data_IF_075395620271
#
_entry.id   IF_075395620271
#
_cell.length_a   1.000
_cell.length_b   1.000
_cell.length_c   1.000
_cell.angle_alpha   90.00
_cell.angle_beta   90.00
_cell.angle_gamma   90.00
#
_symmetry.space_group_name_H-M   'P 1'
#
loop_
_entity.id
_entity.type
_entity.pdbx_description
1 polymer ?
#
# COMPACT_ATOMS: atom_id res chain seq x y z
N UNK A 1 -6.83 -35.65 -16.12
CA UNK A 1 -7.41 -34.59 -15.99
C UNK A 1 -7.46 -33.86 -15.08
N UNK A 2 -6.42 -32.74 -14.37
CA UNK A 2 -6.58 -31.70 -12.89
C UNK A 2 -5.75 -30.63 -14.09
N UNK A 3 -7.60 -29.61 -14.05
CA UNK A 3 -7.89 -28.43 -14.28
C UNK A 3 -6.96 -27.49 -13.26
N UNK A 4 -6.37 -27.16 -13.55
CA UNK A 4 -5.51 -25.68 -12.87
C UNK A 4 -6.07 -24.94 -12.03
N UNK A 5 -6.11 -24.90 -10.83
CA UNK A 5 -6.78 -24.35 -9.64
C UNK A 5 -6.44 -23.05 -9.37
N UNK A 6 -5.09 -22.26 -10.48
CA UNK A 6 -4.22 -21.59 -10.46
C UNK A 6 -4.55 -19.64 -10.46
N UNK A 7 -5.62 -19.95 -11.54
CA UNK A 7 -6.38 -18.75 -12.27
C UNK A 7 -7.13 -17.97 -11.29
N UNK A 8 -7.76 -18.07 -10.34
CA UNK A 8 -8.84 -17.58 -9.50
C UNK A 8 -8.05 -17.10 -8.21
N UNK A 9 -6.82 -16.75 -7.60
CA UNK A 9 -6.41 -16.56 -6.35
C UNK A 9 -5.95 -14.68 -6.55
N UNK A 10 -5.86 -14.79 -7.50
CA UNK A 10 -5.01 -13.06 -7.72
C UNK A 10 -6.03 -12.05 -7.65
N UNK A 11 -7.27 -11.87 -8.58
CA UNK A 11 -7.66 -10.86 -8.57
C UNK A 11 -8.60 -10.39 -6.76
N UNK A 12 -8.76 -11.42 -5.70
CA UNK A 12 -9.24 -11.19 -4.32
C UNK A 12 -8.30 -10.41 -3.57
N UNK A 13 -7.05 -10.43 -3.89
CA UNK A 13 -6.07 -10.35 -2.68
C UNK A 13 -6.01 -8.45 -2.95
N UNK A 14 -6.04 -8.09 -4.23
CA UNK A 14 -5.67 -6.48 -4.00
C UNK A 14 -6.79 -5.29 -3.77
N UNK A 15 -8.09 -6.16 -3.77
CA UNK A 15 -9.14 -5.11 -3.38
C UNK A 15 -8.73 -4.97 -1.98
N UNK A 16 -8.17 -5.77 -0.95
CA UNK A 16 -8.13 -5.83 0.62
C UNK A 16 -7.23 -4.96 1.08
N UNK A 17 -6.31 -4.43 0.58
CA UNK A 17 -5.45 -3.44 0.79
C UNK A 17 -5.96 -1.59 1.13
N UNK A 18 -6.98 -1.81 0.50
CA UNK A 18 -7.30 -0.03 0.87
C UNK A 18 -8.56 0.03 1.16
N UNK A 19 -9.36 -0.24 1.88
CA UNK A 19 -10.56 -0.27 2.63
C UNK A 19 -10.45 0.05 3.67
N UNK A 20 -10.83 1.23 4.02
CA UNK A 20 -11.46 2.65 5.55
C UNK A 20 -10.65 3.65 5.81
N UNK A 21 -11.96 4.58 5.89
CA UNK A 21 -12.90 5.47 5.73
C UNK A 21 -12.16 6.58 6.50
N UNK A 22 -13.15 7.54 6.02
CA UNK A 22 -13.65 8.89 5.89
C UNK A 22 -13.52 10.26 7.09
N UNK A 23 -13.79 11.18 7.58
CA UNK A 23 -14.06 12.54 6.93
C UNK A 23 -13.54 13.43 7.53
N UNK A 24 -14.19 15.22 7.49
CA UNK A 24 -13.43 16.42 6.33
C UNK A 24 -12.75 17.09 7.05
N UNK A 25 -11.82 18.21 5.98
CA UNK A 25 -11.85 19.40 5.69
C UNK A 25 -11.10 20.64 5.90
N UNK A 26 -10.72 21.36 4.36
CA UNK A 26 -10.23 22.17 4.23
C UNK A 26 -9.19 22.81 4.39
N UNK A 27 -8.15 23.49 3.39
CA UNK A 27 -7.48 24.19 2.46
C UNK A 27 -6.10 25.08 2.63
N UNK A 28 -5.13 25.20 1.78
CA UNK A 28 -4.44 26.17 1.82
C UNK A 28 -2.98 25.96 1.35
N UNK A 29 -2.52 26.68 0.31
CA UNK A 29 -0.93 27.41 -0.13
C UNK A 29 0.26 27.00 0.59
N UNK A 30 1.17 26.07 -0.51
CA UNK A 30 2.26 25.40 -0.43
C UNK A 30 3.64 26.57 -0.47
N UNK A 31 4.87 26.07 0.41
CA UNK A 31 6.06 26.37 -0.04
C UNK A 31 6.56 25.54 -0.63
N UNK A 32 7.81 25.67 -1.79
CA UNK A 32 8.64 25.17 -2.41
C UNK A 32 9.67 24.26 -1.33
N UNK A 33 10.01 22.96 -1.25
CA UNK A 33 10.66 22.43 -0.81
C UNK A 33 11.72 21.18 -1.58
N UNK A 34 12.76 21.17 -1.90
CA UNK A 34 13.02 19.41 -3.02
C UNK A 34 14.39 19.20 -2.19
N UNK A 35 14.42 18.63 -1.72
CA UNK A 35 15.55 17.27 -1.21
C UNK A 35 15.42 16.10 -2.21
N UNK A 36 15.88 16.87 -3.51
CA UNK A 36 17.01 16.32 -4.52
C UNK A 36 17.64 14.60 -4.11
N UNK A 37 17.31 13.84 -3.89
CA UNK A 37 17.44 12.73 -3.72
C UNK A 37 17.90 12.27 -5.60
N UNK A 38 18.96 11.74 -6.11
CA UNK A 38 19.38 12.02 -7.13
C UNK A 38 19.16 10.68 -7.82
N UNK A 39 18.04 10.96 -8.96
CA UNK A 39 16.94 10.17 -10.01
C UNK A 39 17.89 9.87 -11.32
N UNK A 40 18.20 9.07 -11.37
CA UNK A 40 18.57 8.67 -13.09
C UNK A 40 17.14 8.40 -13.54
N UNK A 41 16.55 9.27 -14.23
CA UNK A 41 15.18 9.10 -15.09
C UNK A 41 16.05 8.57 -16.04
N UNK A 42 14.99 7.21 -16.93
CA UNK A 42 14.38 7.71 -18.39
C UNK A 42 13.15 6.65 -18.78
N UNK A 43 12.43 6.63 -19.01
CA UNK A 43 11.60 5.53 -19.32
C UNK A 43 11.44 4.52 -20.84
N UNK A 44 11.85 3.44 -20.65
CA UNK A 44 11.31 2.65 -21.87
C UNK A 44 10.92 1.23 -21.48
N UNK A 45 10.33 0.63 -21.77
CA UNK A 45 9.79 -0.87 -21.11
C UNK A 45 11.28 -1.70 -22.28
N UNK A 46 12.26 -2.43 -21.16
CA UNK A 46 13.08 -3.04 -21.96
C UNK A 46 13.26 -4.10 -20.96
N UNK A 47 12.81 -5.22 -21.27
CA UNK A 47 13.07 -6.42 -20.52
C UNK A 47 14.53 -6.46 -20.84
N UNK A 48 15.53 -6.84 -19.80
CA UNK A 48 16.80 -7.09 -19.58
C UNK A 48 16.67 -8.07 -18.30
N UNK A 49 17.32 -8.87 -18.96
CA UNK A 49 17.69 -10.05 -18.30
C UNK A 49 16.44 -10.91 -17.28
N UNK A 50 15.82 -10.70 -17.57
CA UNK A 50 14.17 -11.19 -17.07
C UNK A 50 13.78 -10.36 -15.68
N UNK A 51 14.12 -9.39 -15.70
CA UNK A 51 13.58 -8.27 -14.85
C UNK A 51 12.71 -7.75 -15.26
N UNK A 52 11.26 -7.26 -14.91
CA UNK A 52 10.23 -6.71 -15.50
C UNK A 52 10.29 -5.51 -14.85
N UNK A 53 10.74 -3.93 -15.65
CA UNK A 53 11.23 -2.53 -15.44
C UNK A 53 9.89 -2.17 -15.60
N UNK A 54 9.24 -1.86 -14.18
CA UNK A 54 8.13 -1.18 -14.05
C UNK A 54 8.12 0.37 -14.80
N UNK A 55 7.02 0.94 -15.38
CA UNK A 55 6.62 1.89 -15.77
C UNK A 55 6.79 2.80 -14.49
N UNK A 56 6.50 2.72 -13.58
CA UNK A 56 6.95 3.37 -12.50
C UNK A 56 8.84 3.73 -12.30
N UNK A 57 10.00 3.56 -13.03
CA UNK A 57 11.04 3.47 -12.87
C UNK A 57 11.42 3.33 -11.61
N UNK A 58 10.80 2.47 -10.66
CA UNK A 58 11.35 1.59 -9.42
C UNK A 58 11.01 0.24 -9.57
N UNK A 59 11.77 0.13 -9.25
CA UNK A 59 12.43 -2.04 -9.34
C UNK A 59 11.64 -2.57 -8.08
N UNK A 60 10.63 -3.34 -7.91
CA UNK A 60 10.39 -4.30 -6.93
C UNK A 60 11.99 -4.83 -6.31
N UNK A 61 11.68 -5.55 -5.13
CA UNK A 61 13.26 -6.43 -4.60
C UNK A 61 13.17 -7.16 -5.08
N UNK A 62 14.15 -7.48 -5.15
CA UNK A 62 14.74 -8.76 -5.79
C UNK A 62 14.50 -10.50 -5.08
N UNK A 63 14.17 -9.93 -3.70
CA UNK A 63 13.90 -10.92 -2.72
C UNK A 63 13.33 -10.00 -1.13
N UNK A 64 13.00 -10.85 -0.69
CA UNK A 64 12.36 -10.57 0.08
C UNK A 64 12.36 -11.37 1.64
N UNK A 65 13.01 -10.97 2.55
CA UNK A 65 13.07 -11.51 4.14
C UNK A 65 11.75 -12.87 4.22
N UNK A 66 11.51 -13.99 4.43
CA UNK A 66 11.16 -15.12 4.51
C UNK A 66 10.10 -14.89 5.55
N UNK A 67 9.16 -15.59 5.70
CA UNK A 67 7.68 -15.39 6.83
C UNK A 67 8.44 -16.83 7.59
N UNK A 68 8.17 -16.06 9.07
CA UNK A 68 8.47 -16.73 9.93
C UNK A 68 7.61 -18.05 10.14
N UNK A 69 8.05 -19.09 10.58
CA UNK A 69 7.53 -20.56 10.41
C UNK A 69 6.11 -20.81 11.20
N UNK A 70 6.21 -20.32 11.76
CA UNK A 70 4.88 -19.75 12.92
C UNK A 70 3.36 -19.18 11.83
N UNK A 71 4.23 -18.52 10.99
CA UNK A 71 3.01 -18.05 9.99
C UNK A 71 3.11 -18.67 8.77
N UNK A 72 3.52 -20.07 8.41
CA UNK A 72 3.67 -20.64 7.13
C UNK A 72 2.03 -21.15 7.14
N UNK A 73 2.01 -21.70 5.76
CA UNK A 73 1.22 -23.02 5.65
C UNK A 73 1.37 -23.95 6.72
N UNK A 74 0.06 -24.41 7.25
CA UNK A 74 0.29 -25.94 7.78
C UNK A 74 0.38 -25.51 8.86
N UNK A 75 0.82 -24.27 9.69
CA UNK A 75 0.63 -23.62 11.46
C UNK A 75 -1.01 -23.47 11.34
N UNK A 76 -1.18 -23.16 12.79
CA UNK A 76 -2.38 -22.41 13.55
C UNK A 76 -2.29 -21.24 13.52
N UNK A 77 -3.18 -20.48 13.46
CA UNK A 77 -3.31 -19.12 13.33
C UNK A 77 -3.51 -18.71 14.52
N UNK A 78 -2.97 -18.17 15.12
CA UNK A 78 -3.36 -17.23 16.29
C UNK A 78 -3.67 -15.92 16.60
N UNK A 79 -5.16 -15.69 16.61
CA UNK A 79 -6.15 -14.28 16.25
C UNK A 79 -5.51 -13.68 17.33
N UNK A 80 -4.45 -13.40 18.51
CA UNK A 80 -4.12 -12.45 18.70
C UNK A 80 -3.18 -11.24 17.69
N UNK A 81 -2.16 -12.28 16.94
CA UNK A 81 -1.91 -11.21 15.96
C UNK A 81 -2.86 -10.32 15.44
N UNK A 82 -4.21 -10.34 15.67
CA UNK A 82 -5.09 -9.23 14.83
C UNK A 82 -5.51 -8.94 16.05
N UNK A 83 -5.36 -8.75 17.77
CA UNK A 83 -5.36 -7.83 18.61
C UNK A 83 -4.42 -6.55 18.64
N UNK A 84 -5.11 -4.94 18.50
CA UNK A 84 -4.49 -4.10 18.37
C UNK A 84 -3.44 -3.79 19.65
N UNK A 85 -2.25 -4.47 19.33
CA UNK A 85 -0.96 -4.05 19.56
C UNK A 85 -0.59 -2.73 19.76
N UNK A 86 0.64 -1.93 20.31
CA UNK A 86 1.52 -0.89 20.39
C UNK A 86 2.42 -0.79 19.53
N UNK A 87 1.70 -1.07 17.86
CA UNK A 87 1.79 -1.50 16.46
C UNK A 87 2.57 0.17 16.69
N UNK A 88 3.99 0.65 16.35
CA UNK A 88 4.76 1.78 15.93
C UNK A 88 4.52 2.30 14.81
N UNK A 89 3.99 3.68 15.07
CA UNK A 89 3.40 4.19 13.86
C UNK A 89 4.84 4.76 13.16
N UNK A 90 4.65 4.91 12.58
CA UNK A 90 5.30 5.17 11.11
C UNK A 90 4.91 6.82 10.42
N UNK A 91 5.33 7.79 10.73
CA UNK A 91 4.76 9.00 10.46
C UNK A 91 5.61 9.46 9.05
N UNK A 92 5.20 9.89 8.27
CA UNK A 92 5.68 10.48 6.88
C UNK A 92 5.01 11.99 6.53
N UNK A 93 5.93 12.79 6.26
CA UNK A 93 5.38 14.04 5.34
C UNK A 93 4.33 13.79 3.82
N UNK A 94 3.37 14.52 3.61
CA UNK A 94 2.91 13.82 2.25
C UNK A 94 2.46 15.24 1.27
N UNK A 95 2.64 15.11 0.07
CA UNK A 95 2.43 16.57 -0.38
C UNK A 95 0.79 16.87 -0.24
N UNK A 96 0.46 18.66 0.17
CA UNK A 96 -0.79 18.91 0.61
C UNK A 96 -1.75 18.46 -0.77
N UNK A 97 -1.49 18.48 -2.32
CA UNK A 97 -2.23 17.93 -3.28
C UNK A 97 -2.58 16.84 -3.19
N UNK A 98 -2.02 15.72 -2.51
CA UNK A 98 -2.48 14.23 -2.16
C UNK A 98 -3.39 14.13 -0.78
N UNK A 99 -3.57 15.34 0.22
CA UNK A 99 -3.66 15.31 1.14
C UNK A 99 -5.49 15.67 1.19
N UNK A 100 -5.86 14.57 1.75
CA UNK A 100 -7.68 14.19 1.59
C UNK A 100 -7.98 13.29 1.26
N UNK A 101 -9.42 13.13 1.17
CA UNK A 101 -10.35 11.62 1.09
C UNK A 101 -10.30 11.42 -0.99
N UNK A 102 -9.98 10.37 -1.14
CA UNK A 102 -10.43 9.58 -2.40
C UNK A 102 -10.78 8.12 -2.57
N UNK A 103 -11.99 8.45 -3.65
CA UNK A 103 -12.51 7.36 -3.90
C UNK A 103 -12.23 7.10 -5.02
N UNK A 104 -11.61 5.26 -5.46
CA UNK A 104 -11.76 4.74 -6.41
C UNK A 104 -13.02 3.93 -7.03
N UNK A 105 -13.28 3.86 -7.94
CA UNK A 105 -14.42 3.19 -8.34
C UNK A 105 -14.24 1.91 -9.20
N UNK A 106 -12.89 2.15 -9.98
CA UNK A 106 -12.54 1.62 -11.30
C UNK A 106 -11.32 1.38 -11.34
N UNK A 107 -10.52 -0.08 -11.85
CA UNK A 107 -9.16 -0.53 -11.81
C UNK A 107 -8.82 -1.07 -13.04
N UNK A 108 -7.81 -0.69 -13.75
CA UNK A 108 -7.58 -1.38 -14.97
C UNK A 108 -6.18 -2.25 -14.96
N UNK A 109 -6.33 -3.55 -15.09
CA UNK A 109 -5.29 -4.54 -14.74
C UNK A 109 -4.42 -3.92 -16.36
N UNK A 110 -3.42 -3.67 -16.61
CA UNK A 110 -2.78 -3.33 -17.97
C UNK A 110 -1.51 -4.44 -18.38
N UNK A 111 -0.71 -5.34 -16.84
CA UNK A 111 0.25 -6.38 -17.34
C UNK A 111 -0.20 -7.15 -16.37
N UNK A 112 0.19 -8.33 -16.52
CA UNK A 112 1.00 -9.42 -15.22
C UNK A 112 2.13 -10.48 -15.82
N UNK A 113 2.49 -10.98 -15.34
CA UNK A 113 3.47 -11.89 -14.92
C UNK A 113 3.18 -12.68 -14.17
N UNK A 114 3.36 -14.24 -14.52
CA UNK A 114 3.12 -15.54 -13.57
C UNK A 114 5.19 -16.00 -14.01
N UNK A 115 5.90 -16.44 -13.29
CA UNK A 115 6.92 -16.39 -13.13
C UNK A 115 7.19 -17.91 -13.52
N UNK A 116 6.89 -18.56 -12.57
CA UNK A 116 6.35 -19.98 -12.87
C UNK A 116 6.21 -21.01 -14.20
N UNK A 117 5.10 -20.41 -14.64
CA UNK A 117 4.67 -20.64 -16.05
C UNK A 117 5.31 -19.95 -17.07
N UNK A 118 5.77 -18.60 -16.85
CA UNK A 118 5.79 -17.74 -17.72
C UNK A 118 5.02 -17.15 -18.55
N UNK A 119 3.88 -17.30 -17.83
CA UNK A 119 2.49 -16.68 -18.62
C UNK A 119 2.45 -15.11 -18.28
N UNK A 120 2.28 -14.06 -20.11
CA UNK A 120 2.60 -13.39 -19.70
C UNK A 120 0.89 -12.65 -20.24
N UNK A 121 0.59 -11.58 -19.94
CA UNK A 121 -0.79 -10.94 -20.65
C UNK A 121 -1.02 -9.53 -20.33
N UNK A 122 -0.64 -8.75 -21.65
CA UNK A 122 -0.53 -7.40 -21.60
C UNK A 122 -2.02 -7.32 -21.90
N UNK A 123 -3.28 -7.80 -22.09
CA UNK A 123 -4.55 -7.29 -22.16
C UNK A 123 -5.19 -6.43 -21.08
N UNK A 124 -5.84 -5.23 -21.62
CA UNK A 124 -6.33 -4.30 -20.32
C UNK A 124 -7.53 -5.12 -19.80
N UNK A 125 -7.65 -5.01 -18.95
CA UNK A 125 -8.49 -5.85 -18.13
C UNK A 125 -9.73 -4.74 -16.99
N UNK A 126 -10.69 -3.98 -17.07
CA UNK A 126 -11.29 -2.89 -16.24
C UNK A 126 -12.15 -3.78 -15.39
N UNK A 127 -11.93 -3.31 -13.74
CA UNK A 127 -12.86 -4.21 -12.91
C UNK A 127 -13.53 -3.08 -12.23
N UNK A 128 -14.30 -3.41 -11.54
CA UNK A 128 -15.09 -2.35 -10.17
C UNK A 128 -14.32 -2.93 -9.12
N UNK A 129 -13.85 -1.55 -8.68
CA UNK A 129 -13.07 -1.46 -6.96
C UNK A 129 -13.70 -0.30 -6.69
N UNK A 130 -14.53 -0.68 -5.89
CA UNK A 130 -14.85 0.42 -4.67
C UNK A 130 -13.52 0.71 -3.33
N UNK A 131 -13.04 1.80 -3.46
CA UNK A 131 -12.19 2.42 -2.26
C UNK A 131 -12.03 3.71 -2.26
N UNK A 132 -12.16 3.90 -0.95
CA UNK A 132 -11.77 5.24 -0.29
C UNK A 132 -10.26 5.11 0.44
N UNK A 133 -9.72 5.71 0.08
CA UNK A 133 -8.13 5.98 0.53
C UNK A 133 -8.40 7.63 1.45
N UNK A 134 -7.68 7.99 2.26
CA UNK A 134 -7.69 8.73 3.52
C UNK A 134 -6.13 9.33 3.56
N UNK A 135 -5.56 10.32 3.07
CA UNK A 135 -4.17 10.71 3.18
C UNK A 135 -4.18 12.16 3.93
N UNK A 136 -3.51 12.07 5.17
CA UNK A 136 -3.35 13.22 5.82
C UNK A 136 -4.21 13.03 7.21
N UNK A 137 -3.28 12.70 8.55
CA UNK A 137 -3.75 12.42 10.11
C UNK A 137 -3.87 13.50 11.07
N UNK A 138 -2.44 14.19 10.68
CA UNK A 138 -1.73 15.54 11.35
C UNK A 138 -1.58 16.62 10.74
N UNK A 139 -1.42 17.62 10.84
CA UNK A 139 -1.18 19.22 10.90
C UNK A 139 0.32 19.77 11.33
N UNK A 140 1.25 20.10 10.69
CA UNK A 140 2.41 20.39 11.63
C UNK A 140 2.10 21.92 11.80
N UNK A 141 2.84 22.33 12.34
CA UNK A 141 2.64 24.14 12.50
C UNK A 141 3.42 25.27 11.28
N UNK A 142 4.00 24.57 10.64
CA UNK A 142 3.75 25.42 9.37
C UNK A 142 2.61 24.98 8.86
N UNK A 143 1.97 24.04 8.72
CA UNK A 143 0.70 23.61 8.26
C UNK A 143 1.16 22.18 7.09
N UNK A 144 2.09 21.82 7.32
CA UNK A 144 2.28 20.44 6.37
C UNK A 144 1.45 19.28 6.81
N UNK A 145 1.20 18.72 5.91
CA UNK A 145 0.35 17.51 6.33
C UNK A 145 0.95 16.29 6.11
N UNK A 146 1.05 15.43 7.89
CA UNK A 146 1.91 13.88 7.94
C UNK A 146 0.62 12.88 7.81
N UNK A 147 0.95 11.96 7.67
CA UNK A 147 0.63 10.83 7.72
C UNK A 147 0.69 9.77 8.56
N UNK A 148 0.44 8.50 8.48
CA UNK A 148 0.78 7.47 9.04
C UNK A 148 0.38 6.12 9.07
N UNK A 149 0.69 5.03 9.33
CA UNK A 149 0.26 3.42 9.26
C UNK A 149 -0.84 3.56 10.54
N UNK A 150 -1.90 3.94 10.11
CA UNK A 150 -3.44 3.66 11.15
C UNK A 150 -3.96 2.35 11.27
N UNK A 151 -3.59 1.84 9.93
CA UNK A 151 -4.63 0.26 9.79
C UNK A 151 -3.44 -0.88 9.57
N UNK A 152 -2.40 -1.17 10.23
CA UNK A 152 -0.75 -2.23 9.94
C UNK A 152 -1.95 -3.54 9.26
N UNK A 153 -3.23 -3.53 9.67
CA UNK A 153 -3.79 -5.24 9.81
C UNK A 153 -4.49 -4.97 8.73
N UNK A 154 -5.78 -6.15 7.66
CA UNK A 154 -6.46 -5.80 7.02
C UNK A 154 -7.00 -7.48 7.03
N UNK A 155 -8.24 -7.78 7.43
CA UNK A 155 -8.90 -8.77 7.64
C UNK A 155 -10.03 -8.77 6.25
N UNK A 156 -10.12 -10.01 4.91
CA UNK A 156 -10.90 -10.00 4.67
C UNK A 156 -11.66 -11.38 4.39
N UNK A 157 -13.04 -11.10 4.56
CA UNK A 157 -13.79 -12.75 4.68
C UNK A 157 -14.29 -12.91 3.22
N UNK A 158 -13.75 -14.70 2.72
CA UNK A 158 -14.06 -15.58 1.44
C UNK A 158 -14.89 -16.61 1.76
N UNK A 159 -15.79 -16.65 3.13
CA UNK A 159 -17.00 -17.76 3.08
C UNK A 159 -16.22 -18.50 4.13
N UNK A 160 -16.00 -19.77 3.71
CA UNK A 160 -14.54 -20.94 4.09
C UNK A 160 -13.59 -20.42 5.04
N UNK A 161 -12.79 -19.46 4.06
CA UNK A 161 -11.51 -18.97 5.07
C UNK A 161 -11.44 -17.52 5.09
N UNK A 162 -10.53 -16.91 5.45
CA UNK A 162 -10.43 -15.44 5.78
C UNK A 162 -8.93 -15.29 5.31
N UNK A 163 -8.74 -14.20 4.82
CA UNK A 163 -7.31 -14.19 4.17
C UNK A 163 -6.77 -12.14 5.73
N UNK A 164 -5.91 -12.53 5.34
CA UNK A 164 -5.21 -11.78 6.80
C UNK A 164 -3.59 -10.81 6.12
N UNK A 165 -4.18 -9.54 5.68
CA UNK A 165 -2.83 -8.82 5.38
C UNK A 165 -1.93 -8.05 6.54
N UNK A 166 -0.97 -8.78 6.93
CA UNK A 166 -0.23 -8.00 8.05
C UNK A 166 0.61 -6.81 7.50
N UNK A 167 0.58 -5.79 7.28
CA UNK A 167 1.78 -4.76 7.25
C UNK A 167 2.90 -5.08 7.83
N UNK A 168 3.84 -5.05 7.13
CA UNK A 168 5.48 -5.14 7.67
C UNK A 168 6.41 -4.05 7.54
N UNK A 169 6.22 -2.67 6.35
CA UNK A 169 7.18 -2.31 5.85
C UNK A 169 5.69 -0.93 5.31
N UNK A 170 5.49 0.39 5.33
CA UNK A 170 5.42 1.52 4.97
C UNK A 170 5.78 2.75 4.97
N UNK A 171 6.44 3.23 3.24
CA UNK A 171 7.10 3.84 3.21
C UNK A 171 7.06 4.75 2.19
N UNK A 172 6.83 6.02 2.30
CA UNK A 172 7.27 6.99 0.80
C UNK A 172 8.78 6.90 0.10
N UNK A 173 8.72 5.89 -0.99
CA UNK A 173 10.41 5.66 -1.95
C UNK A 173 10.63 6.72 -2.07
N UNK A 174 9.56 7.62 -3.04
CA UNK A 174 9.93 9.30 -4.01
C UNK A 174 9.11 9.78 -2.89
N UNK A 175 9.06 11.62 -2.71
CA UNK A 175 8.33 12.31 -2.55
C UNK A 175 8.57 13.86 -3.72
N UNK A 176 7.27 14.58 -4.18
CA UNK A 176 8.23 15.75 -4.69
C UNK A 176 7.01 16.47 -4.91
N UNK A 177 6.74 17.32 -5.49
CA UNK A 177 5.63 18.45 -6.01
C UNK A 177 4.68 17.90 -6.92
N UNK A 178 5.33 16.71 -7.92
CA UNK A 178 4.37 16.51 -9.14
C UNK A 178 3.97 14.84 -9.13
N UNK A 179 4.37 14.06 -8.17
CA UNK A 179 4.04 12.37 -7.45
C UNK A 179 4.88 12.17 -6.20
N UNK A 180 4.00 11.34 -5.87
CA UNK A 180 4.69 10.32 -4.62
C UNK A 180 4.52 8.91 -4.78
N UNK A 181 5.60 8.11 -4.67
CA UNK A 181 4.87 6.73 -4.61
C UNK A 181 5.82 6.25 -3.56
N UNK A 182 4.67 5.18 -3.21
CA UNK A 182 4.60 4.60 -1.97
C UNK A 182 5.28 2.88 -2.12
N UNK A 183 6.18 2.67 -1.10
CA UNK A 183 6.39 1.03 -1.29
C UNK A 183 6.37 0.81 0.02
N UNK A 184 4.79 -0.74 0.16
CA UNK A 184 4.48 -0.85 1.30
C UNK A 184 4.61 -2.94 0.86
N UNK A 185 5.23 -3.23 2.21
CA UNK A 185 5.38 -4.77 2.10
C UNK A 185 4.63 -5.51 3.22
N UNK A 186 3.75 -6.41 2.94
CA UNK A 186 2.81 -7.63 3.37
C UNK A 186 2.88 -8.78 3.79
N UNK A 187 2.63 -9.59 4.82
CA UNK A 187 2.70 -11.12 4.72
C UNK A 187 0.80 -11.24 4.77
N UNK A 188 0.60 -11.70 4.11
CA UNK A 188 -0.70 -12.17 3.72
C UNK A 188 -0.98 -13.82 4.26
N UNK A 189 -2.07 -14.13 4.33
CA UNK A 189 -2.22 -15.49 5.41
C UNK A 189 -3.74 -15.82 4.97
N UNK A 190 -3.67 -16.97 4.04
CA UNK A 190 -5.25 -17.66 4.00
C UNK A 190 -5.70 -18.42 5.40
N UNK A 191 -6.77 -18.48 5.93
CA UNK A 191 -6.93 -18.98 7.40
C UNK A 191 -7.58 -19.80 7.08
N UNK A 192 -8.07 -20.94 7.16
CA UNK A 192 -9.24 -21.58 7.38
C UNK A 192 -10.10 -21.50 8.55
N UNK A 193 -11.50 -21.00 8.39
CA UNK A 193 -12.44 -20.55 9.93
C UNK A 193 -12.46 -21.52 10.62
N UNK A 194 -13.07 -22.79 10.42
CA UNK A 194 -13.05 -24.02 11.63
C UNK A 194 -11.53 -24.36 11.86
N UNK A 195 -10.76 -24.44 11.44
CA UNK A 195 -9.61 -25.34 11.94
C UNK A 195 -8.51 -24.34 12.45
N UNK A 196 -8.67 -22.68 12.12
CA UNK A 196 -8.23 -21.96 11.88
C UNK A 196 -6.19 -22.42 11.36
N UNK A 197 -6.55 -22.88 10.71
CA UNK A 197 -5.08 -23.54 9.85
C UNK A 197 -4.95 -22.73 8.58
N UNK A 198 -3.44 -21.92 8.56
CA UNK A 198 -3.20 -21.12 7.52
C UNK A 198 -2.70 -22.44 6.18
N UNK A 199 -3.62 -22.04 5.49
CA UNK A 199 -3.49 -22.91 4.38
C UNK A 199 -2.60 -22.07 3.36
N UNK A 200 -2.51 -21.19 2.55
CA UNK A 200 -1.88 -20.36 2.03
C UNK A 200 -0.74 -19.40 2.92
N UNK A 201 0.28 -18.78 2.63
CA UNK A 201 0.91 -17.94 3.13
C UNK A 201 1.94 -16.99 2.30
N UNK A 202 2.26 -15.74 1.79
CA UNK A 202 3.22 -15.18 0.83
C UNK A 202 3.09 -14.05 1.20
N UNK A 203 4.71 -13.23 0.82
CA UNK A 203 5.06 -11.95 0.85
C UNK A 203 4.54 -11.10 -0.32
N UNK A 204 3.36 -10.20 -0.14
CA UNK A 204 3.23 -8.96 -1.26
C UNK A 204 3.89 -7.65 -1.33
N UNK A 205 4.73 -7.70 -2.51
CA UNK A 205 4.98 -5.93 -2.09
C UNK A 205 4.34 -4.96 -3.14
N UNK A 206 4.43 -4.10 -2.45
CA UNK A 206 3.35 -2.91 -3.74
C UNK A 206 4.07 -1.34 -3.69
N UNK A 207 4.52 -1.19 -4.95
CA UNK A 207 4.76 0.13 -5.66
C UNK A 207 3.54 0.89 -5.66
N UNK A 208 2.99 1.98 -5.14
CA UNK A 208 1.84 2.81 -5.62
C UNK A 208 2.26 4.58 -5.75
N UNK A 209 2.27 4.83 -6.83
CA UNK A 209 2.69 5.96 -7.36
C UNK A 209 1.07 7.33 -7.67
N UNK A 210 0.86 8.12 -6.95
CA UNK A 210 0.15 9.17 -7.34
C UNK A 210 1.10 10.13 -7.82
N UNK A 211 0.10 10.81 -8.98
CA UNK A 211 0.09 12.43 -9.45
C UNK A 211 -1.37 13.02 -9.43
N UNK A 212 -1.15 14.06 -9.13
CA UNK A 212 -2.21 15.16 -9.77
C UNK A 212 -2.73 15.41 -10.79
N UNK A 213 -3.90 15.14 -11.41
CA UNK A 213 -4.35 16.26 -12.54
C UNK A 213 -4.82 17.12 -12.55
N UNK A 214 -4.90 17.41 -13.76
CA UNK A 214 -5.30 19.69 -13.85
C UNK A 214 -6.81 19.16 -13.55
N UNK A 215 -7.50 18.41 -13.77
CA UNK A 215 -9.65 18.33 -13.33
C UNK A 215 -9.20 17.95 -11.83
N UNK A 216 -8.01 17.86 -10.97
CA UNK A 216 -8.12 17.98 -9.82
C UNK A 216 -8.21 16.62 -9.17
N UNK A 217 -8.26 15.29 -9.44
CA UNK A 217 -8.54 13.65 -9.94
C UNK A 217 -6.72 13.25 -9.24
N UNK A 218 -6.83 12.13 -8.86
CA UNK A 218 -5.36 11.38 -8.88
C UNK A 218 -5.57 10.31 -10.28
N UNK A 219 -4.36 10.45 -10.53
CA UNK A 219 -3.52 9.22 -11.72
C UNK A 219 -3.22 8.25 -10.49
N UNK A 220 -3.38 7.09 -10.49
CA UNK A 220 -3.06 6.09 -9.36
C UNK A 220 -2.20 4.95 -10.35
N UNK A 221 -1.05 4.44 -10.50
CA UNK A 221 -0.35 3.56 -10.66
C UNK A 221 0.16 2.35 -9.83
N UNK A 222 -0.36 1.48 -9.75
CA UNK A 222 0.08 0.04 -8.65
C UNK A 222 0.68 -1.13 -9.68
N UNK A 223 1.84 -1.31 -8.82
CA UNK A 223 2.67 -2.38 -9.39
C UNK A 223 2.78 -3.54 -7.57
N UNK A 224 2.17 -4.98 -8.06
CA UNK A 224 2.27 -5.49 -7.28
C UNK A 224 3.36 -6.93 -7.05
N UNK A 225 4.14 -7.54 -6.63
CA UNK A 225 4.86 -7.98 -6.82
C UNK A 225 4.72 -9.13 -5.62
N UNK A 226 4.04 -10.43 -6.00
CA UNK A 226 3.81 -11.39 -4.55
C UNK A 226 4.98 -12.69 -4.88
N UNK A 227 5.54 -12.58 -3.76
CA UNK A 227 6.42 -13.51 -3.23
C UNK A 227 6.35 -15.11 -2.66
N UNK A 228 6.60 -15.69 -2.68
CA UNK A 228 6.66 -17.17 -2.20
C UNK A 228 6.66 -17.07 -0.32
N UNK A 229 6.63 -17.66 0.17
CA UNK A 229 6.61 -18.18 1.73
C UNK A 229 8.81 -17.63 2.41
N UNK A 230 9.33 -18.23 1.02
CA UNK A 230 10.42 -17.98 1.17
C UNK A 230 11.14 -16.71 0.46
N UNK A 231 10.27 -15.77 0.08
CA UNK A 231 10.59 -14.23 -0.20
C UNK A 231 11.49 -14.33 -1.91
N UNK A 232 11.37 -15.33 -2.53
CA UNK A 232 11.07 -15.22 -4.04
C UNK A 232 10.23 -15.00 -4.96
N UNK A 233 10.50 -14.15 -5.92
CA UNK A 233 8.86 -13.46 -6.74
C UNK A 233 8.32 -14.27 -7.13
N UNK A 234 6.57 -14.64 -7.33
CA UNK A 234 5.77 -15.84 -7.86
C UNK A 234 5.74 -14.88 -8.82
N UNK A 235 4.82 -13.63 -8.95
CA UNK A 235 4.67 -12.95 -9.77
C UNK A 235 4.22 -11.59 -9.55
N UNK A 236 3.89 -10.84 -10.46
CA UNK A 236 4.10 -9.35 -10.96
C UNK A 236 2.36 -9.20 -11.91
N UNK A 237 2.01 -7.74 -11.00
CA UNK A 237 0.78 -7.61 -12.10
C UNK A 237 0.95 -5.52 -11.73
N UNK A 238 0.80 -5.10 -12.98
CA UNK A 238 0.10 -3.55 -12.87
C UNK A 238 -1.09 -3.16 -13.06
N UNK A 239 -1.54 -2.11 -12.07
CA UNK A 239 -2.32 -1.57 -12.28
C UNK A 239 -2.99 0.13 -12.26
N UNK A 240 -3.93 0.45 -13.32
CA UNK A 240 -4.16 1.90 -13.37
C UNK A 240 -5.50 2.15 -12.72
N UNK A 241 -5.47 3.40 -12.37
CA UNK A 241 -6.98 3.78 -11.87
C UNK A 241 -6.91 5.42 -11.85
N UNK A 242 -7.89 5.89 -11.74
CA UNK A 242 -8.03 7.36 -11.75
C UNK A 242 -9.06 7.66 -10.47
N UNK A 243 -8.73 8.26 -9.35
CA UNK A 243 -9.32 8.31 -8.35
C UNK A 243 -9.88 9.84 -8.38
N UNK A 244 -11.08 10.15 -7.60
CA UNK A 244 -11.82 10.96 -7.19
C UNK A 244 -11.83 11.81 -6.41
N UNK A 245 -11.55 13.01 -6.01
CA UNK A 245 -11.53 13.79 -4.70
C UNK A 245 -12.83 13.64 -4.23
N UNK A 246 -12.76 13.31 -2.54
CA UNK A 246 -14.37 13.56 -2.25
C UNK A 246 -14.33 14.85 -1.16
N UNK A 247 -13.45 14.75 -0.38
CA UNK A 247 -12.90 15.58 0.98
C UNK A 247 -11.56 16.13 1.12
N UNK A 248 -11.21 17.16 1.89
CA UNK A 248 -10.13 17.16 2.33
C UNK A 248 -9.52 16.55 3.66
N UNK A 249 -8.57 16.28 4.09
CA UNK A 249 -7.98 15.39 4.56
C UNK A 249 -8.66 15.41 6.43
N UNK A 250 -8.65 14.19 6.62
CA UNK A 250 -9.41 13.73 8.35
C UNK A 250 -8.20 14.62 9.39
N UNK A 251 -7.76 15.39 9.93
CA UNK A 251 -7.17 15.34 10.89
C UNK A 251 -7.54 14.43 12.21
N UNK A 252 -7.03 13.42 12.31
CA UNK A 252 -7.19 12.95 13.39
C UNK A 252 -6.51 13.14 14.71
N UNK A 253 -7.08 13.46 15.97
CA UNK A 253 -6.09 13.55 17.23
C UNK A 253 -6.23 12.19 17.95
N UNK A 254 -7.27 11.29 17.99
CA UNK A 254 -7.53 10.01 18.70
C UNK A 254 -7.34 9.32 17.74
N UNK A 255 -7.32 8.20 17.95
CA UNK A 255 -7.44 6.76 17.06
C UNK A 255 -7.40 5.65 17.84
N UNK A 256 -8.61 4.56 18.45
CA UNK A 256 -8.26 3.47 19.06
C UNK A 256 -7.82 3.50 19.88
N UNK A 257 -8.44 4.30 21.16
CA UNK A 257 -7.60 4.67 22.50
C UNK A 257 -6.48 5.27 22.52
N UNK A 258 -5.50 5.26 21.33
CA UNK A 258 -4.07 6.65 21.07
C UNK A 258 -4.50 7.84 20.78
N UNK A 259 -3.66 8.68 21.36
CA UNK A 259 -3.60 9.93 21.33
C UNK A 259 -2.62 10.26 20.21
N UNK A 260 -2.85 10.31 19.34
CA UNK A 260 -1.97 10.79 17.67
C UNK A 260 -1.71 11.84 18.00
N UNK A 261 -1.93 12.88 18.24
CA UNK A 261 -1.25 14.63 18.49
C UNK A 261 -0.64 14.45 19.42
N UNK A 262 -0.39 13.50 20.45
CA UNK A 262 0.60 13.89 21.64
C UNK A 262 2.03 12.69 20.64
N UNK A 263 1.11 11.88 20.35
CA UNK A 263 2.69 10.84 19.50
C UNK A 263 3.19 11.28 18.72
N UNK A 264 2.45 12.17 17.51
CA UNK A 264 3.10 13.32 16.66
C UNK A 264 3.79 14.40 17.10
N UNK A 265 3.62 14.87 18.23
CA UNK A 265 4.58 15.65 19.13
C UNK A 265 5.83 15.05 19.73
N UNK A 266 5.78 13.97 20.12
CA UNK A 266 6.64 13.62 20.66
C UNK A 266 7.48 12.78 19.02
N UNK A 267 7.33 12.11 18.23
CA UNK A 267 7.97 11.85 16.53
C UNK A 267 8.59 13.28 16.35
N UNK A 268 8.13 14.28 16.44
CA UNK A 268 8.44 15.36 15.60
C UNK A 268 9.90 15.62 16.77
N UNK A 269 9.73 16.17 18.04
CA UNK A 269 10.86 16.23 19.08
C UNK A 269 12.15 15.31 18.88
N UNK A 270 11.27 13.93 18.65
CA UNK A 270 12.70 12.42 18.55
C UNK A 270 13.49 12.84 16.96
N UNK A 271 12.26 13.79 16.13
CA UNK A 271 13.35 13.23 14.96
C UNK A 271 14.32 14.77 14.53
N UNK A 272 14.84 15.36 15.88
CA UNK A 272 14.63 17.07 15.47
C UNK A 272 13.95 18.22 15.14
N UNK A 273 12.81 18.04 14.98
CA UNK A 273 11.91 18.63 14.13
C UNK A 273 10.45 19.59 15.38
N UNK A 274 11.25 19.69 15.90
CA UNK A 274 10.50 20.28 17.30
C UNK A 274 10.19 21.99 17.27
N UNK A 275 10.69 22.22 16.12
CA UNK A 275 9.80 23.60 15.81
C UNK A 275 8.74 23.55 14.89
N UNK A 276 8.32 22.22 14.46
CA UNK A 276 7.08 22.35 13.58
C UNK A 276 5.97 21.41 14.52
N UNK A 277 6.35 21.16 16.21
CA UNK A 277 5.26 21.09 17.00
C UNK A 277 4.37 21.89 16.79
N UNK A 278 2.83 21.45 16.44
CA UNK A 278 1.67 22.37 16.64
C UNK A 278 1.38 22.74 18.11
#
# INVERSE_FOLDING_TARGET
MRASLLSRIVPAVVSLVVALAALPANGANDPDWVDEVPSKSQTQVETKEGKTVLKLGIEHSSRLAPIPDFLQAGSIFDSKLLEGGNDKLIWYRIPNWLAGQWQRTRETRVFSHDYASGYVDNSQSTFMSEQIADFGVQKDREGNIWNCNLKPKAVSDHGSYFSVALMQAKEPVRSTNKEIIFREVYTVLDVQKESKLITDSYLMESLTRHRPLPDGNLETNMSFEVYNAGGTPRSVQENVSQDQRKGPPDLIDNYKGRNLKAEFAEFLRNNNLGNLVP
#
